data_IF_586030232319
#
_entry.id   IF_586030232319
#
_cell.length_a   1.000
_cell.length_b   1.000
_cell.length_c   1.000
_cell.angle_alpha   90.00
_cell.angle_beta   90.00
_cell.angle_gamma   90.00
#
_symmetry.space_group_name_H-M   'P 1'
#
loop_
_entity.id
_entity.type
_entity.pdbx_description
1 polymer ?
#
# COMPACT_ATOMS: atom_id res chain seq x y z
N UNK A 1 0.36 -30.31 19.76
CA UNK A 1 0.78 -30.22 18.95
C UNK A 1 1.86 -29.12 19.19
N UNK A 2 3.43 -29.06 19.09
CA UNK A 2 4.08 -27.84 19.21
C UNK A 2 4.45 -26.73 18.36
N UNK A 3 3.80 -25.63 18.74
CA UNK A 3 3.99 -24.39 18.05
C UNK A 3 5.37 -24.49 17.82
N UNK A 4 4.96 -24.27 15.97
CA UNK A 4 6.71 -23.73 15.56
C UNK A 4 6.70 -22.38 15.77
N UNK A 5 8.43 -22.36 15.98
CA UNK A 5 8.57 -20.78 16.17
C UNK A 5 8.52 -19.58 15.01
N UNK A 6 8.33 -18.53 14.97
CA UNK A 6 8.29 -17.77 13.63
C UNK A 6 9.21 -17.59 13.05
N UNK A 7 10.77 -18.44 13.65
CA UNK A 7 11.78 -18.46 13.08
C UNK A 7 11.78 -19.77 11.68
N UNK A 8 11.03 -20.57 12.68
CA UNK A 8 11.14 -22.04 11.52
C UNK A 8 9.75 -21.87 10.80
N UNK A 9 8.84 -21.39 10.97
CA UNK A 9 7.47 -20.75 9.88
C UNK A 9 8.12 -20.15 8.55
N UNK A 10 9.02 -19.43 9.17
CA UNK A 10 9.85 -18.47 7.79
C UNK A 10 11.07 -19.20 7.38
N UNK A 11 11.68 -20.23 8.08
CA UNK A 11 13.05 -20.21 7.61
C UNK A 11 14.37 -19.43 7.65
N UNK A 12 14.41 -19.12 8.93
CA UNK A 12 15.55 -17.57 9.41
C UNK A 12 15.48 -18.54 10.72
N UNK A 13 17.15 -17.59 10.91
CA UNK A 13 17.93 -18.00 11.86
C UNK A 13 17.65 -16.86 12.98
N UNK A 14 18.83 -17.15 14.21
CA UNK A 14 18.72 -15.73 15.07
C UNK A 14 18.98 -14.95 14.87
N UNK A 15 20.10 -14.67 13.69
CA UNK A 15 20.64 -13.87 13.14
C UNK A 15 20.00 -13.10 12.75
N UNK A 16 19.48 -13.37 11.31
CA UNK A 16 18.33 -13.22 10.18
C UNK A 16 17.20 -12.34 11.46
N UNK A 17 16.79 -12.88 12.26
CA UNK A 17 15.95 -12.17 13.26
C UNK A 17 16.35 -11.31 13.98
N UNK A 18 17.28 -10.97 14.33
CA UNK A 18 17.95 -9.44 14.83
C UNK A 18 18.16 -8.25 13.92
N UNK A 19 18.64 -8.81 12.78
CA UNK A 19 18.78 -7.82 11.93
C UNK A 19 17.50 -7.19 10.98
N UNK A 20 16.51 -8.27 11.37
CA UNK A 20 14.78 -7.58 10.67
C UNK A 20 14.61 -6.93 11.83
N UNK A 21 14.64 -7.06 13.19
CA UNK A 21 14.60 -6.09 14.30
C UNK A 21 14.92 -5.02 14.25
N UNK A 22 16.30 -5.03 13.92
CA UNK A 22 17.07 -3.75 14.00
C UNK A 22 16.61 -2.89 12.68
N UNK A 23 16.17 -3.49 11.52
CA UNK A 23 16.11 -2.45 10.95
C UNK A 23 14.22 -1.70 11.10
N UNK A 24 13.65 -2.57 11.07
CA UNK A 24 12.30 -2.50 11.75
C UNK A 24 12.51 -1.30 13.11
N UNK A 25 13.10 -1.23 14.15
CA UNK A 25 13.36 -0.01 14.37
C UNK A 25 14.21 1.30 14.38
N UNK A 26 15.39 0.91 13.16
CA UNK A 26 15.76 2.20 12.08
C UNK A 26 15.97 1.17 10.66
N UNK A 27 15.33 1.88 10.25
CA UNK A 27 15.35 1.38 8.42
C UNK A 27 16.35 1.76 7.81
N UNK A 28 17.01 3.38 8.65
CA UNK A 28 18.43 3.87 8.21
C UNK A 28 19.72 3.46 8.45
N UNK A 29 19.56 2.49 9.48
CA UNK A 29 20.56 1.76 10.46
C UNK A 29 21.70 0.87 9.47
N UNK A 30 23.13 1.63 9.52
CA UNK A 30 24.19 1.03 8.89
C UNK A 30 24.51 -0.58 8.75
N UNK A 31 25.14 -1.33 7.80
CA UNK A 31 25.30 -2.55 7.87
C UNK A 31 26.30 -2.66 8.81
N UNK A 32 27.29 -2.31 9.11
CA UNK A 32 28.33 -1.86 10.03
C UNK A 32 27.77 -1.78 11.61
N UNK A 33 26.94 -0.90 11.64
CA UNK A 33 26.16 -0.96 12.84
C UNK A 33 25.35 -2.27 13.54
N UNK A 34 24.82 -3.29 12.48
CA UNK A 34 24.52 -4.35 12.42
C UNK A 34 25.18 -5.28 13.03
N UNK A 35 26.69 -5.76 11.85
CA UNK A 35 27.45 -5.93 12.32
C UNK A 35 28.22 -6.57 13.88
N UNK A 36 28.39 -4.52 14.39
CA UNK A 36 29.02 -4.92 15.70
C UNK A 36 28.07 -5.48 16.60
N UNK A 37 26.25 -5.54 16.48
CA UNK A 37 25.61 -5.75 17.56
C UNK A 37 25.23 -7.09 17.66
N UNK A 38 25.45 -7.87 16.47
CA UNK A 38 25.47 -9.14 15.99
C UNK A 38 26.47 -9.93 15.81
N UNK A 39 27.96 -9.23 16.76
CA UNK A 39 29.50 -9.75 16.27
C UNK A 39 29.52 -10.82 15.01
N UNK A 40 28.65 -9.99 13.83
CA UNK A 40 29.24 -10.54 12.42
C UNK A 40 30.06 -9.76 12.05
N UNK A 41 30.71 -9.77 10.51
CA UNK A 41 31.55 -8.71 9.83
C UNK A 41 29.93 -8.30 8.83
N UNK A 42 30.63 -6.73 8.62
CA UNK A 42 29.93 -6.26 7.58
C UNK A 42 29.61 -6.59 6.10
N UNK A 43 30.48 -7.46 5.66
CA UNK A 43 29.75 -8.16 4.21
C UNK A 43 28.96 -9.65 4.99
N UNK A 44 29.19 -10.41 5.86
CA UNK A 44 28.26 -11.24 5.96
C UNK A 44 26.55 -10.63 6.37
N UNK A 45 26.69 -9.59 7.02
CA UNK A 45 25.25 -9.03 6.99
C UNK A 45 25.00 -8.83 5.87
N UNK A 46 25.29 -8.16 5.00
CA UNK A 46 24.84 -7.26 3.74
C UNK A 46 24.40 -8.73 3.12
N UNK A 47 25.21 -9.95 2.83
CA UNK A 47 24.89 -10.97 1.91
C UNK A 47 23.41 -11.40 2.84
N UNK A 48 23.06 -10.90 4.30
CA UNK A 48 22.02 -11.74 4.69
C UNK A 48 20.75 -10.89 4.42
N UNK A 49 20.87 -9.71 4.56
CA UNK A 49 19.99 -8.66 4.14
C UNK A 49 19.27 -8.90 2.71
N UNK A 50 20.52 -9.23 1.99
CA UNK A 50 20.51 -9.17 -0.27
C UNK A 50 19.28 -10.94 -0.03
N UNK A 51 19.77 -11.79 1.10
CA UNK A 51 18.79 -13.51 0.81
C UNK A 51 17.51 -13.06 1.36
N UNK A 52 17.48 -12.18 2.46
CA UNK A 52 15.98 -12.24 2.97
C UNK A 52 14.84 -11.10 2.22
N UNK A 53 15.61 -9.52 1.32
CA UNK A 53 14.63 -8.96 0.29
C UNK A 53 14.80 -10.39 -1.09
N UNK A 54 15.33 -10.85 -1.73
CA UNK A 54 14.97 -12.07 -2.42
C UNK A 54 14.31 -12.85 -2.13
N UNK A 55 14.08 -13.46 -0.67
CA UNK A 55 12.82 -14.23 -0.18
C UNK A 55 11.80 -13.26 -0.01
N UNK A 56 11.93 -12.32 -0.25
CA UNK A 56 10.90 -11.31 -0.13
C UNK A 56 10.23 -11.34 1.57
N UNK A 57 11.18 -11.77 2.36
CA UNK A 57 10.91 -11.49 3.88
C UNK A 57 11.31 -10.33 4.87
N UNK A 58 11.99 -9.51 3.64
CA UNK A 58 12.38 -8.37 4.23
C UNK A 58 12.10 -7.05 3.09
N UNK A 59 11.24 -6.33 3.43
CA UNK A 59 10.61 -5.40 2.46
C UNK A 59 10.81 -3.92 3.07
N UNK A 60 10.89 -3.54 1.74
CA UNK A 60 10.86 -1.43 2.33
C UNK A 60 10.14 -0.59 1.57
N UNK A 61 8.84 -0.50 2.31
CA UNK A 61 8.11 0.54 1.42
C UNK A 61 8.59 1.84 1.82
N UNK A 62 8.10 2.96 0.52
CA UNK A 62 8.61 4.37 0.75
C UNK A 62 7.01 4.67 0.07
N UNK A 63 7.13 5.59 1.19
CA UNK A 63 5.39 6.14 0.70
C UNK A 63 4.83 7.58 1.97
N UNK A 64 4.08 8.14 1.80
CA UNK A 64 3.36 8.96 2.83
C UNK A 64 2.97 8.61 3.77
N UNK A 65 3.74 8.70 4.96
CA UNK A 65 2.71 8.57 6.61
C UNK A 65 1.47 9.50 6.17
N UNK A 66 0.26 8.63 6.43
CA UNK A 66 -1.45 8.94 7.02
C UNK A 66 -1.60 9.64 7.75
N UNK A 67 -0.95 9.53 9.20
CA UNK A 67 -0.69 10.13 10.29
C UNK A 67 -0.08 11.14 10.52
N UNK A 68 0.48 11.74 9.14
CA UNK A 68 1.09 12.94 8.98
C UNK A 68 0.95 13.93 8.20
N UNK A 69 0.24 13.32 7.39
CA UNK A 69 0.25 14.36 6.00
C UNK A 69 -1.95 14.11 5.79
N UNK A 70 -2.12 15.45 5.01
CA UNK A 70 -3.43 15.43 4.86
C UNK A 70 -3.80 14.62 3.30
N UNK A 71 -3.82 13.71 3.76
CA UNK A 71 -4.50 12.77 2.52
C UNK A 71 -5.22 11.95 2.79
N UNK A 72 -6.48 12.12 2.22
CA UNK A 72 -7.72 11.28 2.26
C UNK A 72 -7.65 10.08 2.23
N UNK A 73 -7.84 8.92 2.78
CA UNK A 73 -8.05 6.81 2.77
C UNK A 73 -9.41 6.82 2.92
N UNK A 74 -9.52 5.59 1.76
CA UNK A 74 -11.12 4.74 2.05
C UNK A 74 -10.46 3.80 1.92
N UNK A 75 -11.23 2.81 2.73
CA UNK A 75 -11.20 1.52 2.46
C UNK A 75 -12.76 0.77 2.20
N UNK A 76 -12.50 0.70 0.91
CA UNK A 76 -14.13 -0.06 0.03
C UNK A 76 -13.65 -1.54 0.02
N UNK A 77 -14.83 -1.86 0.17
CA UNK A 77 -15.36 -3.40 0.05
C UNK A 77 -15.81 -3.34 -1.31
N UNK A 78 -16.01 -4.31 -1.87
CA UNK A 78 -16.36 -4.73 -2.91
C UNK A 78 -17.02 -6.01 -3.31
N UNK A 79 -18.17 -6.07 -3.28
CA UNK A 79 -18.93 -7.50 -4.08
C UNK A 79 -19.28 -7.86 -5.25
N UNK A 80 -18.44 -8.92 -5.59
CA UNK A 80 -18.75 -8.55 -6.87
C UNK A 80 -18.72 -10.05 -7.33
N UNK A 81 -19.59 -10.18 -8.66
CA UNK A 81 -19.46 -11.91 -9.41
C UNK A 81 -18.68 -12.29 -10.18
N UNK A 82 -17.21 -11.39 -10.32
CA UNK A 82 -16.00 -11.34 -11.56
C UNK A 82 -14.87 -10.77 -10.43
N UNK A 83 -14.54 -11.57 -9.73
CA UNK A 83 -13.23 -10.96 -8.94
C UNK A 83 -11.99 -10.03 -9.83
N UNK A 84 -12.22 -11.54 -11.00
CA UNK A 84 -10.72 -11.52 -11.50
C UNK A 84 -10.72 -10.01 -12.71
N UNK A 85 -11.91 -9.72 -12.89
CA UNK A 85 -12.51 -8.66 -13.77
C UNK A 85 -12.31 -7.12 -13.08
N UNK A 86 -12.39 -7.14 -11.60
CA UNK A 86 -12.24 -6.37 -11.07
C UNK A 86 -10.58 -5.99 -10.18
N UNK A 87 -10.52 -7.19 -10.66
CA UNK A 87 -8.30 -7.16 -9.83
C UNK A 87 -7.82 -6.68 -11.01
N UNK A 88 -7.94 -6.97 -12.08
CA UNK A 88 -7.48 -6.46 -13.56
C UNK A 88 -7.92 -4.64 -13.57
N UNK A 89 -8.75 -4.23 -13.48
CA UNK A 89 -9.58 -3.37 -13.25
C UNK A 89 -8.72 -2.06 -12.61
N UNK A 90 -8.00 -2.76 -11.27
CA UNK A 90 -7.53 -1.90 -10.13
C UNK A 90 -6.25 -1.96 -10.43
N UNK A 91 -5.88 -2.97 -10.89
CA UNK A 91 -4.34 -3.15 -10.90
C UNK A 91 -2.72 -2.22 -10.92
N UNK A 92 -3.77 -1.31 -11.83
CA UNK A 92 -3.15 -0.21 -12.72
C UNK A 92 -3.59 1.16 -12.37
N UNK A 93 -4.12 1.08 -11.04
CA UNK A 93 -4.62 2.39 -10.55
C UNK A 93 -4.05 2.98 -9.71
N UNK A 94 -3.68 3.91 -9.91
CA UNK A 94 -2.71 5.26 -9.51
C UNK A 94 -3.12 5.14 -7.90
N UNK A 95 -4.57 5.69 -8.00
CA UNK A 95 -5.11 5.89 -6.40
C UNK A 95 -5.35 4.47 -5.45
N UNK A 96 -5.31 3.62 -5.82
CA UNK A 96 -5.19 2.12 -5.18
C UNK A 96 -4.41 1.84 -4.48
N UNK A 97 -3.84 2.48 -3.31
CA UNK A 97 -2.54 1.55 -2.79
C UNK A 97 -2.38 0.20 -2.22
N UNK A 98 -3.21 -0.41 -2.38
CA UNK A 98 -3.39 -1.75 -1.30
C UNK A 98 -4.86 -2.39 -1.99
N UNK A 99 -4.64 -3.73 -2.54
CA UNK A 99 -6.28 -4.49 -2.68
C UNK A 99 -5.74 -5.97 -2.69
N UNK A 100 -7.11 -6.94 -2.22
CA UNK A 100 -6.87 -7.72 -1.23
C UNK A 100 -8.66 -8.90 -1.70
N UNK A 101 -8.34 -9.76 -2.40
CA UNK A 101 -9.26 -10.26 -2.19
C UNK A 101 -9.09 -11.21 -0.99
N UNK A 102 -10.31 -11.03 -0.49
CA UNK A 102 -11.45 -11.68 1.14
C UNK A 102 -12.31 -12.29 0.64
N UNK A 103 -12.37 -13.15 2.12
CA UNK A 103 -13.76 -14.24 1.87
C UNK A 103 -14.66 -13.18 2.84
N UNK A 104 -15.86 -14.23 2.35
CA UNK A 104 -17.20 -13.00 3.19
C UNK A 104 -18.16 -12.46 1.62
N UNK A 105 -19.03 -11.98 2.46
CA UNK A 105 -20.17 -11.13 1.73
C UNK A 105 -19.49 -10.05 0.66
N UNK A 106 -18.13 -9.44 0.98
CA UNK A 106 -17.52 -8.85 0.05
C UNK A 106 -16.46 -9.63 -0.06
N UNK A 107 -16.04 -9.73 -1.33
CA UNK A 107 -14.68 -10.32 -2.15
C UNK A 107 -13.41 -9.88 -2.81
N UNK A 108 -13.68 -8.33 -2.02
CA UNK A 108 -12.42 -7.35 -2.71
C UNK A 108 -12.27 -6.25 -1.38
N UNK A 109 -11.41 -6.01 -1.15
CA UNK A 109 -10.96 -4.81 -0.62
C UNK A 109 -9.71 -4.05 -0.90
N UNK A 110 -10.20 -2.56 -1.10
CA UNK A 110 -9.10 -1.67 -1.47
C UNK A 110 -8.64 -0.51 -0.70
N UNK A 111 -7.69 -0.12 -0.40
CA UNK A 111 -7.41 0.98 0.19
C UNK A 111 -7.02 2.10 -0.69
N UNK A 112 -8.03 3.05 -1.13
CA UNK A 112 -7.91 4.43 -1.99
C UNK A 112 -7.82 5.67 -1.08
N UNK A 113 -6.73 6.14 -2.10
CA UNK A 113 -6.16 7.79 -0.96
C UNK A 113 -6.39 8.82 -2.42
N UNK A 114 -6.31 9.93 -1.78
CA UNK A 114 -6.64 10.98 -2.95
C UNK A 114 -6.44 12.35 -1.76
N UNK A 115 -6.52 13.39 -2.65
CA UNK A 115 -6.58 14.57 -1.99
C UNK A 115 -7.87 15.05 -1.03
N UNK A 116 -8.67 14.58 -1.67
CA UNK A 116 -9.99 15.23 -0.91
C UNK A 116 -11.19 13.70 -1.02
N UNK A 117 -12.46 14.07 -0.22
CA UNK A 117 -13.15 13.04 -0.44
C UNK A 117 -14.10 13.24 -1.40
N UNK A 118 -14.80 14.37 -2.54
CA UNK A 118 -14.96 14.20 -3.50
C UNK A 118 -14.13 13.56 -4.33
N UNK A 119 -13.09 13.32 -4.94
CA UNK A 119 -12.31 12.49 -5.61
C UNK A 119 -12.35 11.16 -5.11
N UNK A 120 -11.99 10.31 -4.05
CA UNK A 120 -12.86 9.06 -3.34
C UNK A 120 -14.41 8.46 -4.20
N UNK A 121 -15.12 9.94 -3.76
CA UNK A 121 -15.92 9.29 -4.00
C UNK A 121 -16.09 9.23 -5.58
N UNK A 122 -16.07 10.33 -6.54
CA UNK A 122 -16.11 9.86 -8.35
C UNK A 122 -15.34 8.23 -8.43
N UNK A 123 -13.81 8.43 -7.82
CA UNK A 123 -12.91 6.92 -8.13
C UNK A 123 -13.47 5.74 -7.83
N UNK A 124 -14.94 5.77 -6.33
CA UNK A 124 -15.00 4.40 -5.82
C UNK A 124 -16.63 4.47 -7.29
N UNK A 125 -17.55 5.45 -7.54
CA UNK A 125 -18.43 5.21 -8.57
C UNK A 125 -17.74 4.98 -10.00
N UNK A 126 -16.78 5.51 -10.56
CA UNK A 126 -16.24 4.84 -11.33
C UNK A 126 -15.84 3.59 -11.26
N UNK A 127 -14.94 3.42 -10.57
CA UNK A 127 -14.20 1.91 -10.59
C UNK A 127 -15.11 0.86 -10.27
N UNK A 128 -16.43 0.96 -9.58
CA UNK A 128 -17.09 0.24 -8.97
C UNK A 128 -18.14 -0.21 -9.33
N UNK A 129 -19.04 1.24 -8.49
CA UNK A 129 -20.42 1.48 -8.79
C UNK A 129 -20.87 1.10 -10.09
N UNK A 130 -20.51 1.98 -10.93
CA UNK A 130 -20.72 1.44 -12.48
C UNK A 130 -20.83 0.21 -13.17
N UNK A 131 -19.72 -0.57 -12.46
CA UNK A 131 -19.60 -1.97 -12.95
C UNK A 131 -20.58 -2.58 -12.77
N UNK A 132 -21.29 -3.12 -14.07
CA UNK A 132 -22.22 -4.32 -14.25
C UNK A 132 -22.19 -5.76 -13.45
N UNK A 133 -20.82 -6.24 -13.18
CA UNK A 133 -20.42 -7.24 -12.48
C UNK A 133 -20.47 -7.04 -10.97
N UNK A 134 -20.61 -5.75 -10.26
CA UNK A 134 -20.25 -5.30 -8.97
C UNK A 134 -22.10 -5.75 -8.09
N UNK A 135 -22.08 -5.77 -7.30
CA UNK A 135 -23.05 -6.08 -6.50
C UNK A 135 -23.43 -5.22 -5.45
N UNK A 136 -22.59 -5.14 -4.76
CA UNK A 136 -22.19 -4.15 -3.57
C UNK A 136 -21.12 -3.32 -3.41
N UNK A 137 -21.49 -2.39 -2.95
CA UNK A 137 -19.88 -1.18 -2.42
C UNK A 137 -20.24 -0.47 -1.07
N UNK A 138 -19.22 -0.83 -0.29
CA UNK A 138 -19.23 0.26 1.11
C UNK A 138 -17.95 0.31 1.05
N UNK A 139 -18.48 2.09 1.11
CA UNK A 139 -17.29 3.00 1.29
C UNK A 139 -16.79 3.34 2.77
N UNK A 140 -15.71 2.80 3.51
CA UNK A 140 -15.61 3.35 4.63
C UNK A 140 -14.21 4.44 5.04
N UNK A 141 -14.36 5.92 5.54
CA UNK A 141 -13.33 6.75 5.39
C UNK A 141 -12.67 6.53 6.37
N UNK A 142 -11.24 6.98 6.14
CA UNK A 142 -10.33 6.93 7.74
C UNK A 142 -10.28 8.35 8.55
N UNK A 143 -10.73 7.83 9.59
CA UNK A 143 -10.96 9.14 10.26
C UNK A 143 -10.00 9.69 10.68
N UNK A 144 -8.62 8.77 10.88
CA UNK A 144 -7.60 8.92 12.28
C UNK A 144 -6.49 7.32 11.88
N UNK A 145 -5.26 7.77 11.72
CA UNK A 145 -4.71 6.33 11.93
C UNK A 145 -4.06 6.44 13.14
N UNK A 146 -4.08 5.52 14.06
CA UNK A 146 -3.43 4.92 15.16
C UNK A 146 -1.91 5.11 15.31
N UNK A 147 -1.33 4.27 14.58
CA UNK A 147 0.09 3.82 14.15
C UNK A 147 0.25 4.71 13.28
N UNK A 148 1.67 4.38 12.89
CA UNK A 148 1.63 5.13 11.75
C UNK A 148 1.71 4.19 10.64
N UNK A 149 1.17 4.46 9.62
CA UNK A 149 0.73 3.89 7.95
C UNK A 149 0.95 4.65 6.65
N UNK A 150 1.85 4.17 6.01
CA UNK A 150 2.87 4.26 5.06
C UNK A 150 1.90 3.53 3.94
N UNK A 151 1.42 4.75 3.19
CA UNK A 151 1.33 4.15 1.72
C UNK A 151 2.19 5.21 0.43
N UNK A 152 1.93 4.43 -0.03
CA UNK A 152 3.19 4.49 -1.30
C UNK A 152 2.07 5.33 -2.35
N UNK A 153 2.48 6.65 -2.58
CA UNK A 153 1.55 7.09 -3.56
C UNK A 153 2.38 7.86 -4.84
N UNK A 154 1.47 6.99 -5.83
CA UNK A 154 2.44 7.57 -6.98
C UNK A 154 2.08 9.30 -7.94
N UNK A 155 3.29 9.63 -7.73
CA UNK A 155 3.48 10.94 -8.03
C UNK A 155 2.83 11.37 -9.58
N UNK A 156 2.69 10.05 -10.71
CA UNK A 156 2.09 10.48 -11.88
C UNK A 156 0.68 10.81 -11.67
N UNK A 157 0.28 10.60 -10.45
CA UNK A 157 -1.08 11.12 -10.18
C UNK A 157 -1.99 12.55 -11.37
N UNK A 158 -0.61 13.29 -10.68
CA UNK A 158 -0.94 14.71 -11.66
C UNK A 158 -0.87 14.63 -12.40
N UNK A 159 -0.60 14.11 -13.64
CA UNK A 159 -0.01 13.78 -15.19
C UNK A 159 -1.29 12.59 -15.28
N UNK A 160 -2.16 11.97 -14.53
CA UNK A 160 -2.71 10.94 -15.02
C UNK A 160 -4.01 11.49 -15.98
N UNK A 161 -3.86 10.62 -17.35
CA UNK A 161 -4.84 10.83 -18.24
C UNK A 161 -5.63 9.75 -18.38
N UNK A 162 -5.99 8.98 -17.53
CA UNK A 162 -6.72 7.56 -17.69
C UNK A 162 -6.29 6.73 -18.06
N UNK A 163 -5.03 6.53 -19.06
CA UNK A 163 -4.39 5.60 -19.80
C UNK A 163 -4.00 4.63 -19.35
N UNK A 164 -3.90 4.28 -17.72
CA UNK A 164 -3.55 3.95 -16.84
C UNK A 164 -4.24 2.73 -16.15
N UNK A 165 -5.98 2.70 -16.37
CA UNK A 165 -6.48 1.95 -15.98
C UNK A 165 -7.16 1.34 -17.29
N UNK A 166 -6.90 -0.07 -17.59
CA UNK A 166 -7.01 -0.97 -18.47
C UNK A 166 -8.74 -0.06 -19.73
N UNK A 167 -8.47 -1.01 -20.60
CA UNK A 167 -9.94 -0.75 -21.48
C UNK A 167 -11.10 -0.79 -20.87
N UNK A 168 -11.80 0.52 -20.57
CA UNK A 168 -13.18 1.03 -19.88
C UNK A 168 -12.87 1.78 -19.03
N UNK A 169 -11.40 2.32 -18.37
CA UNK A 169 -12.04 3.23 -17.82
C UNK A 169 -11.52 4.71 -18.42
N UNK A 170 -12.88 5.85 -18.07
CA UNK A 170 -13.63 6.87 -18.47
C UNK A 170 -12.89 7.81 -17.32
N UNK A 171 -11.87 7.41 -16.67
CA UNK A 171 -11.50 8.28 -15.22
C UNK A 171 -11.28 9.64 -15.83
N UNK A 172 -10.33 10.09 -17.50
CA UNK A 172 -9.78 11.03 -17.44
C UNK A 172 -10.50 12.24 -17.78
N UNK A 173 -12.31 12.03 -18.22
CA UNK A 173 -12.91 13.12 -18.96
C UNK A 173 -13.82 13.95 -17.52
N UNK A 174 -13.60 12.73 -16.06
CA UNK A 174 -14.54 13.71 -15.05
C UNK A 174 -13.80 13.59 -13.54
N UNK A 175 -12.44 13.14 -13.45
CA UNK A 175 -11.94 13.31 -12.46
C UNK A 175 -11.69 15.36 -12.68
N UNK A 176 -11.66 16.09 -11.81
CA UNK A 176 -11.11 17.23 -11.53
C UNK A 176 -9.24 17.44 -11.79
N UNK A 177 -8.76 18.18 -12.93
CA UNK A 177 -7.48 18.52 -12.64
C UNK A 177 -6.97 18.68 -11.31
N UNK A 178 -5.94 17.73 -10.75
CA UNK A 178 -5.76 17.83 -9.32
C UNK A 178 -4.66 19.30 -9.22
N UNK A 179 -5.43 20.33 -8.54
CA UNK A 179 -4.87 21.57 -8.07
C UNK A 179 -4.73 21.38 -6.51
N UNK A 180 -3.41 20.88 -6.48
CA UNK A 180 -3.20 21.28 -5.15
C UNK A 180 -2.69 22.60 -5.05
N UNK A 181 -3.83 23.30 -4.22
CA UNK A 181 -3.35 24.19 -3.67
C UNK A 181 -2.10 25.23 -3.35
N UNK A 182 -1.73 25.98 -4.21
CA UNK A 182 -0.36 26.49 -4.01
C UNK A 182 -0.84 27.52 -3.15
N UNK A 183 -1.42 27.70 -1.64
CA UNK A 183 -1.76 28.72 -0.31
C UNK A 183 -1.68 27.88 0.76
N UNK A 184 0.13 28.09 1.32
CA UNK A 184 0.70 28.55 2.72
C UNK A 184 1.96 28.44 2.78
N UNK A 185 2.72 29.18 1.98
CA UNK A 185 3.98 29.92 1.42
C UNK A 185 3.48 31.54 2.01
N UNK A 186 3.40 31.91 3.50
CA UNK A 186 3.27 33.01 3.67
C UNK A 186 2.57 33.45 4.92
N UNK A 187 3.50 32.77 6.08
CA UNK A 187 3.47 33.59 7.34
C UNK A 187 4.95 33.03 8.68
#
# INVERSE_FOLDING_TARGET
>A
MKKKSFETLLGIDSSDKKIIEMIEKNPDITHSDIAKEIEKSQPAVGARIIKLERKHLLTKIVGFNVKKVDIKVAIVYVSTKDVEEIVKKIENCPFINHAFKISGEFNVLCFVSASDLQTIEKLVDLCFRRDPNVINVKTNILIESIHDFVVPIDFQIEDFDGRFCGPGCNMVEDLPKFKFSKEEEAK
#
